data_IF_944793982864
#
_entry.id   IF_944793982864
#
_cell.length_a   1.000
_cell.length_b   1.000
_cell.length_c   1.000
_cell.angle_alpha   90.00
_cell.angle_beta   90.00
_cell.angle_gamma   90.00
#
_symmetry.space_group_name_H-M   'P 1'
#
loop_
_entity.id
_entity.type
_entity.pdbx_description
1 polymer ?
#
# COMPACT_ATOMS: atom_id res chain seq x y z
N UNK A 1 7.27 -7.08 13.00
CA UNK A 1 8.35 -5.68 12.39
C UNK A 1 7.06 -5.68 10.93
N UNK A 2 6.69 -4.19 11.19
CA UNK A 2 5.66 -4.04 9.62
C UNK A 2 6.63 -4.55 8.38
N UNK A 3 7.64 -4.74 8.16
CA UNK A 3 8.54 -4.92 6.81
C UNK A 3 8.73 -6.40 7.06
N UNK A 4 8.71 -7.74 7.83
CA UNK A 4 8.40 -8.74 7.54
C UNK A 4 6.66 -8.97 7.71
N UNK A 5 6.01 -8.04 7.45
CA UNK A 5 4.69 -8.52 7.78
C UNK A 5 3.84 -8.93 5.96
N UNK A 6 3.41 -10.59 6.16
CA UNK A 6 3.10 -10.97 4.77
C UNK A 6 2.34 -12.53 5.42
N UNK A 7 1.10 -12.84 4.70
CA UNK A 7 0.76 -14.02 5.23
C UNK A 7 -0.07 -14.46 3.69
N UNK A 8 -0.17 -15.95 3.99
CA UNK A 8 -1.40 -16.73 2.74
C UNK A 8 -2.14 -17.39 3.41
N UNK A 9 -3.56 -18.01 2.85
CA UNK A 9 -4.13 -18.44 3.26
C UNK A 9 -4.89 -19.24 1.97
N UNK A 10 -5.67 -20.25 2.25
CA UNK A 10 -6.75 -20.87 1.67
C UNK A 10 -7.91 -20.56 2.42
N UNK A 11 -8.84 -20.17 1.53
CA UNK A 11 -10.03 -19.69 1.85
C UNK A 11 -11.04 -20.48 0.62
N UNK A 12 -12.39 -20.50 1.25
CA UNK A 12 -13.55 -21.16 0.41
C UNK A 12 -14.26 -20.45 0.23
N UNK A 13 -15.21 -19.71 -0.64
CA UNK A 13 -16.27 -18.88 -1.15
C UNK A 13 -17.19 -19.14 -1.86
N UNK A 14 -17.78 -19.47 -1.57
CA UNK A 14 -19.47 -19.96 -2.54
C UNK A 14 -19.27 -21.29 -3.08
N UNK A 15 -18.45 -22.54 -2.39
CA UNK A 15 -17.64 -23.32 -2.33
C UNK A 15 -16.63 -23.75 -3.52
N UNK A 16 -15.99 -22.48 -3.91
CA UNK A 16 -15.09 -22.00 -4.92
C UNK A 16 -13.78 -21.67 -3.80
N UNK A 17 -12.29 -22.66 -3.47
CA UNK A 17 -11.36 -22.66 -3.13
C UNK A 17 -10.80 -21.39 -4.15
N UNK A 18 -9.79 -20.64 -3.31
CA UNK A 18 -8.78 -19.55 -3.89
C UNK A 18 -7.84 -19.56 -2.65
N UNK A 19 -6.32 -19.43 -3.24
CA UNK A 19 -5.45 -18.85 -2.31
C UNK A 19 -5.15 -17.30 -2.29
N UNK A 20 -5.42 -16.66 -1.37
CA UNK A 20 -5.08 -15.66 -1.29
C UNK A 20 -3.53 -15.02 -0.58
N UNK A 21 -3.07 -13.90 -0.88
CA UNK A 21 -1.83 -13.53 -0.78
C UNK A 21 -1.35 -12.19 -0.13
N UNK A 22 -1.15 -11.68 1.06
CA UNK A 22 -1.08 -10.11 1.32
C UNK A 22 0.34 -9.97 2.34
N UNK A 23 1.00 -8.93 1.25
CA UNK A 23 2.21 -8.50 1.71
C UNK A 23 2.24 -7.21 2.21
N UNK A 24 2.55 -6.72 3.64
CA UNK A 24 2.95 -5.07 4.07
C UNK A 24 3.95 -4.23 2.89
N UNK A 25 3.07 -2.75 2.49
CA UNK A 25 4.00 -2.24 1.98
C UNK A 25 4.99 -1.01 3.18
N UNK A 26 6.02 -1.31 3.43
CA UNK A 26 6.66 -0.36 4.58
C UNK A 26 6.98 1.35 3.54
N UNK A 27 6.74 2.28 4.34
CA UNK A 27 6.91 3.59 3.63
C UNK A 27 8.48 3.59 3.97
N UNK A 28 9.12 3.59 2.87
CA UNK A 28 11.22 3.90 3.18
C UNK A 28 11.28 4.98 3.13
N UNK A 29 12.69 5.95 3.37
CA UNK A 29 12.98 7.13 2.99
C UNK A 29 12.51 7.97 1.51
N UNK A 30 12.74 7.08 1.12
CA UNK A 30 12.18 7.68 -0.40
C UNK A 30 10.92 8.21 -0.87
N UNK A 31 9.95 7.15 -0.50
CA UNK A 31 8.79 7.45 -0.24
C UNK A 31 8.39 8.90 0.25
N UNK A 32 9.00 9.11 1.19
CA UNK A 32 8.39 10.52 2.12
C UNK A 32 8.63 11.98 1.03
N UNK A 33 9.19 11.96 -0.14
CA UNK A 33 9.14 12.77 -1.30
C UNK A 33 8.21 13.37 -1.84
N UNK A 34 7.12 12.38 -2.00
CA UNK A 34 5.91 12.61 -1.99
C UNK A 34 4.90 12.46 -1.31
N UNK A 35 5.03 10.93 -0.18
CA UNK A 35 4.27 10.59 0.35
C UNK A 35 4.37 10.94 2.16
N UNK A 36 5.17 11.94 2.19
CA UNK A 36 5.40 12.32 3.65
C UNK A 36 4.69 13.81 4.12
N UNK A 37 4.90 14.15 5.39
CA UNK A 37 4.19 15.19 5.84
C UNK A 37 4.92 16.62 5.36
N UNK A 38 5.71 16.79 4.16
CA UNK A 38 6.41 17.71 3.85
C UNK A 38 7.04 17.75 2.72
N UNK A 39 5.93 17.84 1.92
CA UNK A 39 6.30 17.75 0.89
C UNK A 39 6.45 19.30 -0.57
N UNK A 40 6.95 19.41 -1.54
CA UNK A 40 7.87 20.61 -1.54
C UNK A 40 6.66 21.21 -2.12
N UNK A 41 6.13 22.62 -2.31
CA UNK A 41 5.11 23.06 -2.48
C UNK A 41 5.06 22.98 -4.10
N UNK A 42 6.06 22.96 -5.18
CA UNK A 42 5.77 22.57 -6.85
C UNK A 42 4.93 21.34 -6.93
N UNK A 43 5.71 20.13 -5.94
CA UNK A 43 5.25 18.88 -6.30
C UNK A 43 3.79 18.59 -5.67
N UNK A 44 3.37 19.00 -4.41
CA UNK A 44 2.05 18.95 -3.55
C UNK A 44 0.99 19.84 -4.71
N UNK A 45 1.47 20.58 -5.55
CA UNK A 45 0.86 21.34 -6.64
C UNK A 45 0.20 20.52 -7.86
N UNK A 46 1.47 19.71 -7.98
CA UNK A 46 1.06 19.39 -9.24
C UNK A 46 0.71 17.86 -8.55
N UNK A 47 1.08 17.43 -7.96
CA UNK A 47 0.25 15.90 -7.28
C UNK A 47 -1.66 16.32 -6.70
N UNK A 48 -1.75 17.43 -6.56
CA UNK A 48 -3.42 17.92 -6.54
C UNK A 48 -3.70 18.02 -7.71
N UNK A 49 -3.00 18.75 -8.31
CA UNK A 49 -3.90 18.83 -10.03
C UNK A 49 -4.13 17.50 -10.61
N UNK A 50 -3.10 16.49 -10.40
CA UNK A 50 -3.32 14.65 -11.08
C UNK A 50 -4.77 14.10 -10.07
N UNK A 51 -4.52 14.19 -8.67
CA UNK A 51 -4.95 13.43 -8.24
C UNK A 51 -5.72 14.41 -6.61
N UNK A 52 -6.77 15.11 -7.21
CA UNK A 52 -7.55 16.25 -6.40
C UNK A 52 -8.20 15.18 -4.92
N UNK A 53 -8.01 14.07 -5.11
CA UNK A 53 -8.75 13.26 -4.05
C UNK A 53 -7.69 12.20 -3.16
N UNK A 54 -6.42 12.86 -3.31
CA UNK A 54 -5.28 12.05 -2.98
C UNK A 54 -5.49 12.16 -1.16
N UNK A 55 -5.18 10.77 -0.60
CA UNK A 55 -5.03 10.46 0.57
C UNK A 55 -3.93 9.97 0.96
N UNK A 56 -2.86 9.47 -0.02
CA UNK A 56 -1.49 9.31 0.44
C UNK A 56 -0.81 9.89 1.04
N UNK A 57 -0.83 10.72 1.82
CA UNK A 57 0.46 11.76 2.09
C UNK A 57 0.45 12.00 3.62
N UNK A 58 1.43 12.37 4.50
CA UNK A 58 1.44 12.60 5.68
C UNK A 58 2.35 11.68 6.76
N UNK A 59 2.54 10.23 5.67
CA UNK A 59 3.56 9.08 5.95
C UNK A 59 4.36 9.51 6.77
N UNK A 60 4.95 8.32 7.93
CA UNK A 60 6.59 8.73 8.09
C UNK A 60 7.20 7.37 7.85
N UNK A 61 8.85 7.62 7.69
CA UNK A 61 9.67 6.32 7.74
C UNK A 61 9.23 4.92 8.72
N UNK A 62 8.91 3.74 8.01
CA UNK A 62 8.31 2.39 8.98
C UNK A 62 6.87 2.62 9.14
N UNK A 63 5.97 3.70 8.61
CA UNK A 63 4.52 3.31 8.34
C UNK A 63 3.76 2.70 7.52
N UNK A 64 3.00 1.71 7.59
CA UNK A 64 2.63 0.81 6.76
C UNK A 64 1.58 1.67 5.60
N UNK A 65 2.29 2.09 4.25
CA UNK A 65 1.40 2.31 3.12
C UNK A 65 0.22 1.83 2.28
N UNK A 66 0.23 0.69 2.67
CA UNK A 66 -0.52 -0.20 2.37
C UNK A 66 -0.16 -2.08 1.95
N UNK A 67 -0.98 -2.48 1.07
CA UNK A 67 -0.04 -3.65 0.83
C UNK A 67 0.14 -4.14 -0.62
N UNK A 68 0.72 -5.81 -1.03
CA UNK A 68 0.53 -6.06 -1.88
C UNK A 68 -0.31 -7.31 -1.78
N UNK A 69 -1.24 -7.63 -2.67
CA UNK A 69 -2.57 -8.61 -2.99
C UNK A 69 -2.14 -9.15 -3.68
N UNK A 70 -2.45 -10.87 -3.54
CA UNK A 70 -2.60 -11.71 -4.97
C UNK A 70 -3.49 -12.64 -4.51
N UNK A 71 -4.17 -13.41 -5.40
CA UNK A 71 -5.65 -14.25 -5.11
C UNK A 71 -5.55 -14.76 -6.52
N UNK A 72 -5.78 -16.13 -6.31
CA UNK A 72 -5.74 -17.05 -7.15
C UNK A 72 -6.71 -18.43 -6.86
N UNK A 73 -7.50 -18.95 -8.00
CA UNK A 73 -8.50 -19.92 -7.78
C UNK A 73 -7.84 -21.16 -7.90
N UNK A 74 -8.20 -21.89 -7.14
CA UNK A 74 -7.65 -23.24 -6.95
C UNK A 74 -8.62 -24.33 -7.65
N UNK A 75 -8.42 -24.49 -9.21
CA UNK A 75 -8.84 -25.28 -9.60
C UNK A 75 -9.14 -27.07 -9.02
#
# INVERSE_FOLDING_TARGET
DPATLEHFEIVETGGKKEFRYMKAIVAGKPCMTCHGSNIKPELRAKITSLYPRDHATGFKPGDIRGAFTLTRPLN
#
